data_IF_838190689833
#
_entry.id   IF_838190689833
#
_cell.length_a   1.000
_cell.length_b   1.000
_cell.length_c   1.000
_cell.angle_alpha   90.00
_cell.angle_beta   90.00
_cell.angle_gamma   90.00
#
_symmetry.space_group_name_H-M   'P 1'
#
loop_
_entity.id
_entity.type
_entity.pdbx_description
1 polymer ?
#
# COMPACT_ATOMS: atom_id res chain seq x y z
N UNK A 1 -10.47 17.59 7.05
CA UNK A 1 -9.36 18.11 7.02
C UNK A 1 -8.62 19.18 6.12
N UNK A 2 -8.82 19.02 4.71
CA UNK A 2 -8.33 19.27 4.04
C UNK A 2 -8.25 20.76 3.19
N UNK A 3 -9.94 21.12 3.48
CA UNK A 3 -10.44 22.33 3.50
C UNK A 3 -10.08 23.26 4.24
N UNK A 4 -10.07 22.48 5.82
CA UNK A 4 -10.02 23.17 7.10
C UNK A 4 -8.71 23.89 6.87
N UNK A 5 -7.50 22.59 6.45
CA UNK A 5 -6.28 23.69 6.64
C UNK A 5 -5.82 24.67 5.64
N UNK A 6 -6.74 24.88 4.66
CA UNK A 6 -6.38 26.02 3.52
C UNK A 6 -7.75 27.22 3.34
N UNK A 7 -8.60 27.13 5.14
CA UNK A 7 -9.15 28.14 5.24
C UNK A 7 -10.40 27.88 4.70
N UNK A 8 -10.57 26.86 3.68
CA UNK A 8 -11.70 26.70 2.58
C UNK A 8 -13.21 26.36 3.31
N UNK A 9 -14.34 26.91 2.86
CA UNK A 9 -15.31 26.50 3.16
C UNK A 9 -15.93 26.09 2.41
N UNK A 10 -17.42 25.00 2.99
CA UNK A 10 -18.29 24.40 1.39
C UNK A 10 -18.94 25.64 0.32
N UNK A 11 -19.30 26.55 1.12
CA UNK A 11 -19.86 27.95 0.27
C UNK A 11 -18.47 28.38 -0.87
N UNK A 12 -17.97 27.97 -0.55
CA UNK A 12 -16.39 28.41 -1.63
C UNK A 12 -16.61 27.70 -2.87
N UNK A 13 -17.28 26.60 -3.01
CA UNK A 13 -17.47 26.22 -3.91
C UNK A 13 -15.96 25.08 -4.61
N UNK A 14 -15.28 25.43 -4.57
CA UNK A 14 -13.96 24.97 -4.76
C UNK A 14 -13.71 23.73 -5.09
N UNK A 15 -13.30 22.87 -6.30
CA UNK A 15 -13.17 21.27 -6.68
C UNK A 15 -12.32 20.45 -5.95
N UNK A 16 -11.95 19.70 -5.76
CA UNK A 16 -11.04 18.96 -4.43
C UNK A 16 -9.81 18.73 -5.76
N UNK A 17 -9.87 18.68 -6.80
CA UNK A 17 -9.20 19.27 -7.95
C UNK A 17 -7.67 19.65 -7.72
N UNK A 18 -8.56 21.05 -7.56
CA UNK A 18 -8.03 22.38 -7.30
C UNK A 18 -7.11 22.40 -5.93
N UNK A 19 -8.00 22.05 -5.19
CA UNK A 19 -7.70 21.51 -4.20
C UNK A 19 -6.50 20.79 -3.62
N UNK A 20 -6.28 19.60 -4.37
CA UNK A 20 -5.22 18.77 -4.07
C UNK A 20 -4.01 19.24 -4.66
N UNK A 21 -3.98 19.93 -6.02
CA UNK A 21 -3.33 20.93 -6.61
C UNK A 21 -2.64 22.14 -5.88
N UNK A 22 -3.29 22.83 -5.32
CA UNK A 22 -2.98 23.84 -4.07
C UNK A 22 -2.03 23.62 -3.17
N UNK A 23 -2.12 21.85 -2.75
CA UNK A 23 -1.21 21.23 -1.60
C UNK A 23 -0.05 21.43 -1.69
N UNK A 24 1.23 21.67 -0.87
CA UNK A 24 1.97 21.01 -1.21
C UNK A 24 3.04 19.96 -0.35
N UNK A 25 1.86 19.12 0.35
CA UNK A 25 2.03 17.61 0.60
C UNK A 25 1.66 16.50 -0.24
N UNK A 26 2.33 15.52 -0.19
CA UNK A 26 2.36 14.37 -0.61
C UNK A 26 0.95 13.72 -0.12
N UNK A 27 0.26 13.33 -1.24
CA UNK A 27 -1.25 12.56 -1.25
C UNK A 27 -0.72 11.67 -0.50
N UNK A 28 -2.29 11.64 0.50
CA UNK A 28 -2.76 10.49 1.39
C UNK A 28 -2.31 9.27 0.16
N UNK A 29 -2.93 9.03 -0.61
CA UNK A 29 -2.82 7.37 -1.43
C UNK A 29 -1.18 7.11 -1.24
N UNK A 30 -0.61 7.91 -2.31
CA UNK A 30 1.34 7.84 -2.38
C UNK A 30 1.86 7.38 -1.27
N UNK A 31 1.39 8.04 0.25
CA UNK A 31 1.67 7.74 1.13
C UNK A 31 1.28 6.38 1.96
N UNK A 32 0.14 6.04 2.04
CA UNK A 32 -0.60 4.78 2.37
C UNK A 32 0.20 3.53 1.30
N UNK A 33 0.31 3.70 0.08
CA UNK A 33 1.38 2.96 -0.88
C UNK A 33 2.65 2.81 -0.25
N UNK A 34 3.78 3.63 -0.66
CA UNK A 34 4.46 3.75 0.48
C UNK A 34 4.71 2.95 1.81
N UNK A 35 4.08 3.16 2.81
CA UNK A 35 4.16 2.47 3.57
C UNK A 35 3.55 0.97 3.95
N UNK A 36 3.02 0.46 2.89
CA UNK A 36 2.34 -0.64 2.47
C UNK A 36 3.73 -1.48 1.79
N UNK A 37 4.35 -0.76 1.19
CA UNK A 37 5.61 -1.62 0.99
C UNK A 37 6.73 -1.99 1.91
N UNK A 38 6.57 -0.42 2.48
CA UNK A 38 7.95 -0.73 3.85
C UNK A 38 7.82 -1.69 4.70
N UNK A 39 6.15 -1.92 4.86
CA UNK A 39 5.73 -3.25 5.48
C UNK A 39 6.33 -3.96 4.75
N UNK A 40 5.78 -4.33 3.75
CA UNK A 40 5.94 -5.73 2.98
C UNK A 40 7.91 -6.58 3.25
N UNK A 41 8.69 -5.18 3.36
CA UNK A 41 10.02 -5.16 3.22
C UNK A 41 10.70 -5.66 4.99
N UNK A 42 9.80 -4.83 5.85
CA UNK A 42 10.14 -5.05 7.38
C UNK A 42 9.79 -6.45 7.42
N UNK A 43 8.59 -6.72 7.45
CA UNK A 43 7.99 -8.50 7.28
C UNK A 43 8.73 -9.42 6.86
N UNK A 44 9.48 -9.50 5.63
CA UNK A 44 9.83 -10.44 5.27
C UNK A 44 11.49 -10.23 5.71
N UNK A 45 12.28 -9.47 5.68
CA UNK A 45 13.31 -9.00 6.19
C UNK A 45 13.59 -9.29 7.89
N UNK A 46 12.85 -10.16 8.64
CA UNK A 46 12.72 -10.52 9.84
C UNK A 46 13.41 -11.69 9.90
N UNK A 47 14.14 -11.80 10.97
CA UNK A 47 15.29 -13.14 10.54
C UNK A 47 14.43 -14.42 11.60
N UNK A 48 13.58 -13.96 12.63
CA UNK A 48 12.81 -14.96 13.35
C UNK A 48 11.40 -15.16 12.23
N UNK A 49 10.57 -15.81 11.83
CA UNK A 49 9.58 -16.39 11.39
C UNK A 49 8.12 -15.69 12.42
N UNK A 50 8.06 -14.62 12.73
CA UNK A 50 7.01 -14.00 13.21
C UNK A 50 5.60 -14.46 12.42
N UNK A 51 4.69 -14.91 13.88
CA UNK A 51 3.60 -14.82 13.49
C UNK A 51 2.93 -13.98 12.11
N UNK A 52 3.28 -12.52 12.44
CA UNK A 52 2.84 -11.61 11.18
C UNK A 52 3.13 -11.98 9.69
N UNK A 53 4.19 -13.20 9.62
CA UNK A 53 4.96 -13.20 8.46
C UNK A 53 3.84 -14.70 7.95
N UNK A 54 3.84 -15.33 8.99
CA UNK A 54 3.09 -16.65 8.50
C UNK A 54 1.85 -16.22 7.96
N UNK A 55 0.67 -15.23 8.95
CA UNK A 55 -0.61 -14.67 8.66
C UNK A 55 -0.79 -14.47 7.13
N UNK A 56 0.00 -13.41 7.12
CA UNK A 56 -0.08 -12.49 5.79
C UNK A 56 0.80 -13.25 4.23
N UNK A 57 1.62 -14.10 4.69
CA UNK A 57 1.84 -15.27 3.60
C UNK A 57 0.72 -16.61 3.20
N UNK A 58 -0.18 -16.54 4.38
CA UNK A 58 -1.02 -18.08 4.33
C UNK A 58 -1.94 -17.75 3.55
N UNK A 59 -1.90 -18.61 2.65
CA UNK A 59 -2.70 -18.70 1.37
C UNK A 59 -3.33 -20.19 1.30
N UNK A 60 -4.96 -20.13 1.37
CA UNK A 60 -5.51 -21.16 1.58
C UNK A 60 -5.22 -22.21 0.11
N UNK A 61 -4.60 -23.62 0.27
CA UNK A 61 -4.70 -24.30 -0.97
C UNK A 61 -6.09 -25.29 -0.97
N UNK A 62 -6.84 -25.17 -0.57
CA UNK A 62 -8.20 -25.41 -0.83
C UNK A 62 -9.14 -24.71 -0.62
N UNK A 63 -10.46 -24.66 -1.61
CA UNK A 63 -11.87 -23.89 -1.54
C UNK A 63 -11.76 -22.46 -2.34
N UNK A 64 -13.17 -22.39 -2.38
CA UNK A 64 -13.03 -21.04 -3.03
C UNK A 64 -13.58 -20.10 -2.23
N UNK A 65 -12.96 -18.79 -1.97
CA UNK A 65 -13.06 -17.57 -1.01
C UNK A 65 -15.26 -17.61 -0.38
N UNK A 66 -15.43 -17.83 0.21
CA UNK A 66 -17.02 -17.35 0.20
C UNK A 66 -17.16 -16.08 -0.26
N UNK A 67 -18.34 -15.88 -0.54
CA UNK A 67 -18.61 -15.30 -1.80
C UNK A 67 -19.20 -13.37 -1.17
N UNK A 68 -18.95 -13.67 -0.20
CA UNK A 68 -18.68 -12.19 0.86
C UNK A 68 -17.01 -11.67 1.37
N UNK A 69 -15.98 -12.48 0.84
CA UNK A 69 -15.03 -12.23 1.24
C UNK A 69 -14.35 -11.28 -0.06
N UNK A 70 -13.25 -10.33 0.21
CA UNK A 70 -12.92 -9.52 -0.65
C UNK A 70 -12.11 -10.15 -1.48
N UNK A 71 -12.40 -10.47 -2.84
CA UNK A 71 -11.93 -11.21 -4.11
C UNK A 71 -10.07 -10.60 -4.20
N UNK A 72 -9.88 -9.39 -3.68
CA UNK A 72 -8.23 -8.85 -3.38
C UNK A 72 -7.77 -8.78 -2.37
N UNK A 73 -6.97 -9.10 -2.06
CA UNK A 73 -5.94 -9.63 -1.25
C UNK A 73 -5.12 -8.49 -0.98
N UNK A 74 -4.23 -7.95 0.59
CA UNK A 74 -3.29 -7.07 0.41
C UNK A 74 -2.11 -6.85 -0.32
N UNK A 75 -1.54 -8.73 -0.55
CA UNK A 75 -0.79 -8.79 -1.51
C UNK A 75 -0.69 -8.91 -3.02
N UNK A 76 -2.06 -8.29 -3.46
CA UNK A 76 -2.41 -8.65 -4.71
C UNK A 76 -2.05 -7.23 -5.63
N UNK A 77 -1.92 -6.23 -4.22
CA UNK A 77 -1.20 -4.59 -5.02
C UNK A 77 0.14 -4.99 -5.22
N UNK A 78 0.72 -5.93 -4.60
CA UNK A 78 2.12 -6.17 -4.64
C UNK A 78 2.67 -6.98 -5.98
N UNK A 79 2.02 -7.99 -6.22
CA UNK A 79 1.56 -8.81 -7.23
C UNK A 79 1.55 -8.00 -8.39
N UNK A 80 0.60 -6.96 -8.68
CA UNK A 80 0.28 -6.67 -9.52
C UNK A 80 1.66 -5.44 -9.74
N UNK A 81 2.51 -4.81 -9.63
CA UNK A 81 4.02 -4.19 -9.77
C UNK A 81 4.70 -5.20 -9.79
N UNK A 82 5.34 -6.31 -8.78
CA UNK A 82 6.45 -7.17 -9.60
C UNK A 82 5.99 -8.53 -9.67
N UNK A 83 4.64 -9.19 -9.73
CA UNK A 83 4.50 -10.08 -10.39
C UNK A 83 4.45 -11.00 -9.51
N UNK A 84 4.85 -12.58 -9.67
CA UNK A 84 4.72 -13.81 -8.58
C UNK A 84 6.08 -13.45 -7.93
N UNK A 85 6.89 -13.32 -8.73
CA UNK A 85 8.47 -12.80 -7.64
C UNK A 85 8.47 -11.98 -6.88
N UNK A 86 7.62 -11.10 -6.65
CA UNK A 86 7.49 -9.48 -5.28
C UNK A 86 8.00 -10.44 -4.11
N UNK A 87 7.84 -11.53 -3.51
CA UNK A 87 8.71 -12.00 -2.34
C UNK A 87 10.32 -11.99 -2.48
N UNK A 88 10.74 -12.40 -3.64
CA UNK A 88 11.93 -12.58 -3.60
C UNK A 88 12.86 -11.03 -4.09
N UNK A 89 12.02 -10.24 -4.57
CA UNK A 89 12.59 -8.99 -5.18
C UNK A 89 12.15 -7.81 -3.72
N UNK A 90 11.28 -8.29 -3.03
CA UNK A 90 11.31 -7.80 -1.52
C UNK A 90 12.35 -8.35 -0.52
N UNK A 91 12.99 -9.28 -0.80
CA UNK A 91 14.42 -9.59 -0.29
C UNK A 91 15.48 -8.86 -0.36
N UNK A 92 15.66 -7.98 -1.66
CA UNK A 92 16.53 -7.15 -2.06
C UNK A 92 16.04 -5.90 -1.37
N UNK A 93 16.95 -5.47 -0.95
CA UNK A 93 17.05 -4.24 -0.17
C UNK A 93 16.95 -3.03 -1.14
N UNK A 94 18.09 -3.40 -1.89
CA UNK A 94 18.20 -1.68 -2.98
C UNK A 94 17.61 -1.97 -3.68
N UNK A 95 16.73 -2.97 -4.74
CA UNK A 95 15.87 -2.85 -5.57
C UNK A 95 14.39 -2.50 -5.02
N UNK A 96 14.10 -3.18 -3.77
CA UNK A 96 12.77 -2.95 -3.26
C UNK A 96 12.72 -1.60 -2.85
N UNK A 97 13.98 -1.01 -2.25
CA UNK A 97 13.77 0.77 -2.27
C UNK A 97 13.76 1.33 -2.73
N UNK A 98 14.21 1.02 -5.03
CA UNK A 98 13.84 2.04 -5.93
C UNK A 98 12.82 1.79 -6.36
N UNK A 99 11.70 0.63 -6.07
CA UNK A 99 10.43 0.60 -6.30
C UNK A 99 9.39 1.20 -5.30
N UNK A 100 9.99 1.93 -4.46
CA UNK A 100 9.29 2.74 -3.28
C UNK A 100 8.65 4.33 -3.30
N UNK A 101 10.16 4.63 -4.56
CA UNK A 101 10.14 5.71 -5.26
C UNK A 101 9.74 6.43 -6.52
N UNK A 102 9.44 4.60 -7.29
CA UNK A 102 8.79 5.17 -8.67
C UNK A 102 7.03 5.76 -8.22
#
# INVERSE_FOLDING_TARGET
MERSMLGLKIKDRVRNVDIRTRKKFTDILTRIDVQKWRWAAHMLHHPINKWSKQVTLWQPRVGKSSRSRQVRRWEDDLKQTEGLFWLKVARDRTHWKELEEA
#
